data_IF_113794437825
#
_entry.id   IF_113794437825
#
_cell.length_a   1.000
_cell.length_b   1.000
_cell.length_c   1.000
_cell.angle_alpha   90.00
_cell.angle_beta   90.00
_cell.angle_gamma   90.00
#
_symmetry.space_group_name_H-M   'P 1'
#
loop_
_entity.id
_entity.type
_entity.pdbx_description
1 polymer ?
#
# COMPACT_ATOMS: atom_id res chain seq x y z
N UNK A 1 3.94 -10.17 -5.00
CA UNK A 1 4.46 -10.10 -3.60
C UNK A 1 2.92 -10.62 -2.62
N UNK A 2 3.51 -11.04 -1.42
CA UNK A 2 2.52 -11.68 -0.66
C UNK A 2 2.73 -9.88 -0.02
N UNK A 3 0.73 -10.28 0.53
CA UNK A 3 0.41 -9.04 1.79
C UNK A 3 1.63 -8.78 2.68
N UNK A 4 2.32 -9.70 3.32
CA UNK A 4 3.00 -9.68 4.35
C UNK A 4 4.40 -8.97 3.94
N UNK A 5 4.94 -9.20 2.75
CA UNK A 5 6.23 -8.54 1.85
C UNK A 5 6.23 -7.49 1.61
N UNK A 6 4.57 -6.71 1.12
CA UNK A 6 3.96 -5.32 0.87
C UNK A 6 3.99 -4.94 2.40
N UNK A 7 3.51 -5.37 3.28
CA UNK A 7 3.64 -4.98 4.47
C UNK A 7 5.11 -4.49 4.98
N UNK A 8 6.37 -5.36 5.10
CA UNK A 8 7.57 -4.96 5.32
C UNK A 8 7.81 -3.69 4.38
N UNK A 9 7.71 -4.44 3.05
CA UNK A 9 8.13 -3.21 2.00
C UNK A 9 7.46 -1.93 2.34
N UNK A 10 6.75 -1.77 3.30
CA UNK A 10 5.95 -0.30 3.30
C UNK A 10 6.40 0.30 4.54
N UNK A 11 6.81 -0.72 5.50
CA UNK A 11 7.50 -0.43 6.66
C UNK A 11 9.20 0.35 6.33
N UNK A 12 9.32 -0.30 5.43
CA UNK A 12 11.22 0.52 5.08
C UNK A 12 10.76 2.12 4.33
N UNK A 13 9.77 2.14 4.20
CA UNK A 13 9.22 4.02 3.69
C UNK A 13 9.63 4.68 4.73
N UNK A 14 10.30 6.21 3.65
CA UNK A 14 10.82 7.28 5.04
C UNK A 14 9.51 7.90 5.61
N UNK A 15 9.43 8.48 7.00
CA UNK A 15 8.55 8.91 7.62
C UNK A 15 8.29 10.34 6.75
N UNK A 16 8.44 10.94 5.45
CA UNK A 16 8.26 12.08 4.99
C UNK A 16 7.00 12.09 4.04
N UNK A 17 6.74 13.57 3.85
CA UNK A 17 5.73 13.04 2.89
C UNK A 17 6.16 12.58 1.40
N UNK A 18 5.12 12.06 0.63
CA UNK A 18 5.49 11.95 -0.83
C UNK A 18 3.84 11.31 -1.12
N UNK A 19 4.40 10.96 -3.01
CA UNK A 19 3.35 9.91 -3.48
C UNK A 19 3.67 8.64 -3.48
N UNK A 20 2.90 7.60 -3.26
CA UNK A 20 2.96 6.15 -3.23
C UNK A 20 2.09 5.90 -4.69
N UNK A 21 2.67 4.60 -4.87
CA UNK A 21 2.34 4.34 -6.12
C UNK A 21 1.86 2.65 -5.90
N UNK A 22 0.65 1.78 -6.51
CA UNK A 22 0.39 0.46 -5.81
C UNK A 22 0.30 -0.14 -7.45
N UNK A 23 1.00 -1.23 -7.65
CA UNK A 23 1.11 -2.10 -9.30
C UNK A 23 0.03 -3.62 -8.19
N UNK A 24 -0.90 -3.75 -9.52
CA UNK A 24 -0.94 -5.26 -9.85
C UNK A 24 0.07 -6.37 -10.18
N UNK A 25 0.14 -7.48 -10.41
CA UNK A 25 1.14 -8.19 -11.14
C UNK A 25 1.12 -8.00 -12.23
N UNK A 26 0.63 -7.38 -13.06
CA UNK A 26 0.60 -6.89 -14.63
C UNK A 26 1.84 -5.46 -14.53
N UNK A 27 2.11 -5.22 -13.36
CA UNK A 27 2.86 -4.09 -13.52
C UNK A 27 1.61 -2.83 -13.63
N UNK A 28 0.80 -3.11 -13.77
CA UNK A 28 -0.44 -1.94 -13.88
C UNK A 28 -0.84 -1.41 -12.64
N UNK A 29 -0.39 -0.20 -12.92
CA UNK A 29 -0.42 1.03 -11.58
C UNK A 29 -2.39 1.06 -11.48
N UNK A 30 -2.47 0.85 -10.34
CA UNK A 30 -3.96 0.33 -9.92
C UNK A 30 -4.69 1.52 -8.84
N UNK A 31 -3.25 1.93 -7.87
CA UNK A 31 -3.74 2.92 -7.27
C UNK A 31 -2.31 4.17 -6.97
N UNK A 32 -2.84 5.32 -7.39
CA UNK A 32 -1.94 6.58 -7.06
C UNK A 32 -2.39 7.15 -5.63
N UNK A 33 -1.66 7.91 -4.82
CA UNK A 33 -2.27 8.14 -3.43
C UNK A 33 -0.60 9.17 -3.23
N UNK A 34 -1.37 10.34 -2.07
CA UNK A 34 -0.20 10.91 -1.53
C UNK A 34 -0.28 10.58 -0.30
N UNK A 35 0.52 10.92 0.54
CA UNK A 35 0.54 11.10 2.08
C UNK A 35 1.85 12.40 3.02
N UNK A 36 1.43 12.30 4.06
CA UNK A 36 2.01 13.30 4.99
C UNK A 36 3.55 12.52 5.68
N UNK A 37 3.11 11.27 5.52
CA UNK A 37 4.37 10.47 5.75
C UNK A 37 3.67 9.12 5.63
N UNK A 38 4.73 8.62 4.16
CA UNK A 38 4.73 7.23 3.71
C UNK A 38 4.51 6.39 4.29
N UNK A 39 5.37 6.15 5.25
CA UNK A 39 5.42 4.67 6.19
C UNK A 39 4.14 4.44 7.02
N UNK A 40 3.87 5.40 7.57
CA UNK A 40 2.25 5.48 8.14
C UNK A 40 1.47 5.14 7.01
N UNK A 41 1.21 5.33 6.09
CA UNK A 41 -0.01 5.18 5.77
C UNK A 41 0.06 4.53 4.47
N UNK A 42 1.07 4.03 3.82
CA UNK A 42 1.17 2.56 2.87
C UNK A 42 1.14 1.60 4.17
N UNK A 43 1.66 1.30 5.00
CA UNK A 43 2.24 0.30 5.90
C UNK A 43 0.34 0.25 6.69
N UNK A 44 -0.52 1.15 6.53
CA UNK A 44 -1.60 1.27 6.98
C UNK A 44 -2.66 0.14 6.13
N UNK A 45 -2.02 0.15 4.71
CA UNK A 45 -2.77 -1.05 4.08
C UNK A 45 -2.69 -2.38 3.91
N UNK A 46 -1.09 -2.35 4.15
CA UNK A 46 -0.99 -3.83 4.38
C UNK A 46 -0.82 -5.02 5.99
N UNK A 47 -1.34 -3.68 6.71
CA UNK A 47 -1.63 -4.32 8.14
C UNK A 47 -2.85 -5.08 8.32
N UNK A 48 -2.54 -6.01 9.02
CA UNK A 48 -3.58 -7.17 9.92
C UNK A 48 -4.46 -6.61 10.77
N UNK A 49 -5.83 -6.36 10.18
CA UNK A 49 -6.98 -6.06 11.52
C UNK A 49 -7.28 -4.76 11.43
N UNK A 50 -6.28 -4.17 10.15
CA UNK A 50 -7.50 -2.47 10.27
C UNK A 50 -8.16 -2.58 8.82
N UNK A 51 -9.53 -2.20 9.32
CA UNK A 51 -10.49 -2.17 8.72
C UNK A 51 -10.70 -0.87 6.94
N UNK A 52 -11.08 -1.56 5.85
CA UNK A 52 -11.00 -0.77 5.15
C UNK A 52 -12.33 -0.87 4.36
N UNK A 53 -12.63 0.22 3.09
CA UNK A 53 -14.04 0.19 2.43
C UNK A 53 -13.78 -0.48 1.50
N UNK A 54 -14.84 -0.37 0.69
CA UNK A 54 -14.93 -1.35 -0.46
C UNK A 54 -13.66 -1.66 -1.14
N UNK A 55 -13.38 -0.09 -1.54
CA UNK A 55 -12.32 0.34 -2.53
C UNK A 55 -11.09 -0.27 -2.44
N UNK A 56 -10.68 0.18 -1.18
CA UNK A 56 -9.07 -0.27 -0.58
C UNK A 56 -9.07 -1.24 -0.55
N UNK A 57 -10.30 -2.26 -0.55
CA UNK A 57 -10.26 -3.94 -0.39
C UNK A 57 -9.59 -4.22 -1.20
N UNK A 58 -10.29 -3.90 -2.49
CA UNK A 58 -10.02 -4.11 -3.94
C UNK A 58 -8.89 -3.77 -4.72
N UNK A 59 -8.04 -2.80 -3.97
CA UNK A 59 -6.86 -2.26 -3.89
C UNK A 59 -6.04 -3.50 -3.47
N UNK A 60 -6.07 -3.69 -2.44
CA UNK A 60 -5.30 -4.06 -1.90
C UNK A 60 -5.40 -5.49 -1.93
N UNK A 61 -6.41 -6.28 -2.13
CA UNK A 61 -6.41 -7.40 -2.55
C UNK A 61 -5.79 -7.64 -3.92
N UNK A 62 -5.38 -6.63 -4.93
CA UNK A 62 -5.07 -7.19 -5.70
C UNK A 62 -3.36 -6.24 -6.75
N UNK A 63 -2.93 -5.95 -4.90
CA UNK A 63 -1.59 -4.99 -4.73
C UNK A 63 -0.75 -6.17 -5.28
N UNK A 64 0.71 -6.10 -5.70
CA UNK A 64 1.76 -6.95 -5.58
C UNK A 64 2.85 -5.93 -5.39
N UNK A 65 2.54 -4.68 -5.98
CA UNK A 65 4.39 -4.15 -6.06
C UNK A 65 4.15 -2.66 -5.52
#
# INVERSE_FOLDING_TARGET
>A
MTKAELYQKACMLPLLPGVYIIRDKSDTIIYIGKAKRLRIRVSQYFREGVPHDNKESQMIAHAYA
#
